data_IF_688035711874
#
_entry.id   IF_688035711874
#
_cell.length_a   1.000
_cell.length_b   1.000
_cell.length_c   1.000
_cell.angle_alpha   90.00
_cell.angle_beta   90.00
_cell.angle_gamma   90.00
#
_symmetry.space_group_name_H-M   'P 1'
#
loop_
_entity.id
_entity.type
_entity.pdbx_description
1 polymer ?
#
# COMPACT_ATOMS: atom_id res chain seq x y z
N UNK A 1 32.14 70.27 -8.10
CA UNK A 1 31.13 69.26 -8.54
C UNK A 1 30.99 67.96 -8.78
N UNK A 2 31.45 67.58 -9.69
CA UNK A 2 31.21 65.87 -10.58
C UNK A 2 32.12 64.66 -9.02
N UNK A 3 32.54 65.01 -7.97
CA UNK A 3 32.68 64.14 -6.81
C UNK A 3 31.36 63.41 -6.38
N UNK A 4 30.11 63.87 -6.48
CA UNK A 4 29.19 63.73 -5.65
C UNK A 4 28.60 62.32 -6.15
N UNK A 5 27.75 63.64 -7.49
CA UNK A 5 27.16 61.97 -8.51
C UNK A 5 28.12 60.78 -8.63
N UNK A 6 29.22 60.65 -8.79
CA UNK A 6 30.47 59.41 -9.25
C UNK A 6 30.37 58.57 -8.04
N UNK A 7 29.93 59.38 -6.30
CA UNK A 7 29.87 58.80 -5.53
C UNK A 7 28.60 58.28 -4.98
N UNK A 8 27.55 58.51 -5.44
CA UNK A 8 26.25 58.56 -5.59
C UNK A 8 26.23 57.42 -6.71
N UNK A 9 26.69 57.14 -8.03
CA UNK A 9 26.74 56.30 -8.89
C UNK A 9 27.20 55.03 -8.63
N UNK A 10 28.20 55.00 -7.23
CA UNK A 10 29.02 54.06 -7.09
C UNK A 10 28.61 53.17 -5.64
N UNK A 11 27.69 53.53 -5.09
CA UNK A 11 26.91 53.19 -3.61
C UNK A 11 25.57 52.43 -4.59
N UNK A 12 24.82 53.20 -5.13
CA UNK A 12 23.32 52.42 -6.27
C UNK A 12 24.52 51.08 -6.18
N UNK A 13 25.33 50.88 -6.94
CA UNK A 13 25.99 49.82 -8.02
C UNK A 13 26.73 48.54 -6.77
N UNK A 14 26.75 49.16 -5.86
CA UNK A 14 27.18 48.62 -4.62
C UNK A 14 25.81 47.94 -3.96
N UNK A 15 25.33 48.43 -4.00
CA UNK A 15 24.03 48.09 -3.05
C UNK A 15 22.94 46.85 -4.06
N UNK A 16 23.10 47.01 -5.52
CA UNK A 16 22.46 46.17 -6.45
C UNK A 16 23.54 45.21 -6.37
N UNK A 17 24.82 44.99 -6.83
CA UNK A 17 25.75 44.10 -6.38
C UNK A 17 25.46 43.05 -4.71
N UNK A 18 25.45 44.08 -3.94
CA UNK A 18 25.14 43.27 -3.12
C UNK A 18 23.95 42.62 -2.13
N UNK A 19 22.80 43.07 -3.22
CA UNK A 19 21.15 42.59 -3.29
C UNK A 19 21.71 41.28 -4.52
N UNK A 20 22.27 41.02 -4.87
CA UNK A 20 22.49 40.41 -5.52
C UNK A 20 23.24 38.93 -5.13
N UNK A 21 24.23 39.37 -4.93
CA UNK A 21 25.30 38.84 -3.86
C UNK A 21 24.52 37.79 -2.71
N UNK A 22 23.80 38.68 -2.05
CA UNK A 22 22.65 38.16 -1.03
C UNK A 22 21.98 36.80 -1.61
N UNK A 23 21.17 37.45 -2.52
CA UNK A 23 20.00 36.38 -3.34
C UNK A 23 20.76 35.15 -4.26
N UNK A 24 22.13 35.49 -4.39
CA UNK A 24 22.55 34.05 -5.22
C UNK A 24 22.79 33.50 -3.67
N UNK A 25 23.62 33.66 -2.51
CA UNK A 25 23.78 33.18 -1.34
C UNK A 25 22.78 32.52 -0.98
N UNK A 26 21.39 32.90 -1.10
CA UNK A 26 19.98 32.29 -0.39
C UNK A 26 19.58 31.10 -1.25
N UNK A 27 19.57 31.32 -2.41
CA UNK A 27 19.36 30.11 -3.84
C UNK A 27 20.64 29.11 -3.48
N UNK A 28 21.88 29.23 -3.11
CA UNK A 28 22.64 28.27 -3.02
C UNK A 28 22.23 26.81 -1.54
N UNK A 29 22.09 27.91 -0.45
CA UNK A 29 21.81 27.56 0.71
C UNK A 29 20.44 26.87 0.55
N UNK A 30 19.50 27.46 -0.06
CA UNK A 30 18.08 26.36 -0.31
C UNK A 30 18.85 25.00 -1.43
N UNK A 31 19.34 25.26 -2.26
CA UNK A 31 19.73 24.39 -3.20
C UNK A 31 20.45 23.27 -2.17
N UNK A 32 21.52 23.12 -1.48
CA UNK A 32 21.98 22.65 -0.91
C UNK A 32 21.11 21.93 0.50
N UNK A 33 20.32 22.70 0.80
CA UNK A 33 19.22 21.61 1.77
C UNK A 33 18.65 20.79 0.87
N UNK A 34 17.65 21.44 -0.06
CA UNK A 34 17.28 20.53 -1.22
C UNK A 34 17.91 19.16 -1.26
N UNK A 35 19.10 19.70 -1.45
CA UNK A 35 19.92 18.18 -2.20
C UNK A 35 19.94 17.31 -1.08
N UNK A 36 20.24 17.93 0.35
CA UNK A 36 20.22 16.76 1.61
C UNK A 36 19.06 15.76 1.87
N UNK A 37 18.06 16.85 1.50
CA UNK A 37 16.85 15.87 2.00
C UNK A 37 16.68 15.31 0.58
N UNK A 38 16.84 15.05 -0.59
CA UNK A 38 17.06 14.19 -1.63
C UNK A 38 18.21 13.10 -1.03
N UNK A 39 18.91 13.38 -0.77
CA UNK A 39 20.33 12.34 -0.52
C UNK A 39 19.53 11.54 1.06
N UNK A 40 18.96 12.39 1.39
CA UNK A 40 18.67 11.78 2.86
C UNK A 40 17.36 10.43 2.99
N UNK A 41 17.08 10.72 1.80
CA UNK A 41 15.44 9.92 0.86
C UNK A 41 16.09 9.15 0.98
N UNK A 42 16.76 9.26 -0.38
CA UNK A 42 17.60 7.81 -1.08
C UNK A 42 18.58 6.96 -0.13
N UNK A 43 18.99 7.46 1.02
CA UNK A 43 19.80 6.91 2.20
C UNK A 43 19.07 5.87 2.33
N UNK A 44 17.66 6.31 3.14
CA UNK A 44 16.42 5.41 3.61
C UNK A 44 15.84 4.26 2.88
N UNK A 45 15.68 4.70 1.26
CA UNK A 45 15.54 3.99 0.47
C UNK A 45 16.59 2.35 -0.20
N UNK A 46 17.83 2.91 0.36
CA UNK A 46 18.92 2.07 0.14
C UNK A 46 18.92 0.99 1.80
N UNK A 47 18.22 1.50 2.61
CA UNK A 47 18.11 0.65 3.73
C UNK A 47 16.70 -0.09 3.34
N UNK A 48 16.28 -0.14 2.37
CA UNK A 48 14.86 -0.81 2.58
C UNK A 48 13.68 0.08 2.89
N UNK A 49 13.72 1.05 3.32
CA UNK A 49 12.65 1.79 3.79
C UNK A 49 11.89 2.42 2.01
N UNK A 50 10.61 1.67 1.66
CA UNK A 50 10.49 2.25 0.80
C UNK A 50 9.15 3.75 0.99
N UNK A 51 9.06 3.65 1.88
CA UNK A 51 7.67 4.33 2.74
C UNK A 51 8.01 6.11 2.61
N UNK A 52 9.22 6.10 2.61
CA UNK A 52 9.65 7.58 2.43
C UNK A 52 9.30 8.05 1.73
N UNK A 53 9.29 9.68 1.19
CA UNK A 53 9.52 10.50 -0.20
C UNK A 53 10.08 11.58 -0.29
N UNK A 54 10.86 11.31 -1.15
CA UNK A 54 11.82 12.49 -1.35
C UNK A 54 10.92 13.82 -1.58
N UNK A 55 10.77 14.88 -0.45
CA UNK A 55 10.23 16.05 0.13
C UNK A 55 10.78 17.12 -0.47
N UNK A 56 10.35 18.13 -1.71
CA UNK A 56 11.27 19.14 -2.10
C UNK A 56 10.78 19.86 -2.74
N UNK A 57 10.43 21.03 -1.53
CA UNK A 57 9.35 22.60 -2.39
C UNK A 57 9.07 22.22 -3.91
N UNK A 58 8.11 23.00 -4.26
CA UNK A 58 7.78 23.04 -5.43
C UNK A 58 8.26 24.59 -6.15
N UNK A 59 8.49 24.19 -7.77
CA UNK A 59 9.07 25.08 -8.38
C UNK A 59 11.02 25.30 -7.99
N UNK A 60 11.30 24.72 -7.27
CA UNK A 60 12.70 24.11 -7.71
C UNK A 60 13.40 23.93 -8.27
N UNK A 61 14.28 23.79 -8.66
CA UNK A 61 15.33 22.65 -9.61
C UNK A 61 15.19 21.36 -9.55
N UNK A 62 15.54 20.92 -8.62
CA UNK A 62 15.36 20.03 -7.90
C UNK A 62 13.65 19.06 -8.01
N UNK A 63 12.40 19.37 -8.14
CA UNK A 63 10.89 19.01 -7.85
C UNK A 63 10.94 18.31 -8.71
N UNK A 64 11.28 18.03 -9.78
CA UNK A 64 11.19 17.08 -11.10
C UNK A 64 11.93 15.94 -10.85
N UNK A 65 13.03 15.96 -9.93
CA UNK A 65 14.07 14.71 -9.22
C UNK A 65 13.26 14.38 -8.62
N UNK A 66 12.80 15.05 -7.30
CA UNK A 66 12.17 14.55 -6.17
C UNK A 66 10.85 13.28 -6.94
N UNK A 67 10.27 14.44 -8.04
CA UNK A 67 8.85 13.68 -8.30
C UNK A 67 9.38 12.24 -9.51
N UNK A 68 10.51 12.39 -10.08
CA UNK A 68 10.47 11.35 -10.41
C UNK A 68 11.04 9.92 -9.42
N UNK A 69 12.08 10.58 -9.10
CA UNK A 69 12.38 9.40 -7.62
C UNK A 69 10.92 8.81 -6.77
N UNK A 70 10.05 9.79 -6.34
CA UNK A 70 8.58 9.40 -5.93
C UNK A 70 8.18 8.48 -6.52
N UNK A 71 7.92 8.36 -7.76
CA UNK A 71 7.19 7.81 -9.37
C UNK A 71 8.08 6.27 -9.38
N UNK A 72 9.28 6.11 -8.70
CA UNK A 72 10.11 5.22 -9.35
C UNK A 72 9.77 4.08 -7.84
N UNK A 73 9.41 4.98 -6.34
CA UNK A 73 9.51 4.16 -5.22
C UNK A 73 7.80 3.67 -5.03
N UNK A 74 7.31 4.41 -5.70
CA UNK A 74 5.77 3.71 -5.85
C UNK A 74 5.67 2.35 -6.89
N UNK A 75 6.81 2.62 -7.86
CA UNK A 75 6.66 1.36 -8.81
C UNK A 75 7.28 0.01 -7.56
N UNK A 76 7.92 0.40 -7.07
CA UNK A 76 9.16 -0.47 -6.96
C UNK A 76 7.96 -1.09 -5.42
N UNK A 77 7.63 -0.13 -4.50
CA UNK A 77 6.63 -1.04 -3.27
C UNK A 77 5.66 -1.75 -4.30
N UNK A 78 4.55 -1.94 -5.34
CA UNK A 78 4.20 -2.50 -5.69
C UNK A 78 4.64 -3.88 -6.50
N UNK A 79 5.72 -3.47 -7.42
CA UNK A 79 6.87 -4.97 -7.65
C UNK A 79 6.62 -6.05 -6.71
N UNK A 80 7.56 -5.32 -5.29
CA UNK A 80 7.45 -5.78 -4.02
C UNK A 80 5.88 -6.62 -3.64
N UNK A 81 4.67 -5.77 -3.69
CA UNK A 81 3.41 -6.61 -3.40
C UNK A 81 2.94 -7.16 -4.27
N UNK A 82 3.24 -7.34 -5.57
CA UNK A 82 3.27 -8.52 -6.45
C UNK A 82 3.92 -9.31 -6.46
N UNK A 83 5.42 -9.13 -6.34
CA UNK A 83 6.52 -10.76 -5.90
C UNK A 83 5.71 -11.37 -4.83
N UNK A 84 5.64 -10.66 -3.78
CA UNK A 84 4.99 -11.35 -3.01
C UNK A 84 3.20 -12.06 -3.06
N UNK A 85 2.54 -11.17 -3.73
CA UNK A 85 1.23 -12.17 -3.99
C UNK A 85 1.56 -13.15 -4.97
N UNK A 86 2.53 -13.30 -5.59
CA UNK A 86 2.96 -14.15 -6.92
C UNK A 86 3.04 -15.75 -6.08
N UNK A 87 4.54 -15.30 -5.43
CA UNK A 87 5.19 -16.28 -4.51
C UNK A 87 4.09 -16.93 -3.74
N UNK A 88 3.18 -16.41 -2.86
CA UNK A 88 2.07 -17.31 -2.11
C UNK A 88 1.42 -17.49 -2.93
N UNK A 89 0.73 -17.12 -3.86
CA UNK A 89 -0.06 -18.42 -5.06
C UNK A 89 0.79 -19.04 -5.82
N UNK A 90 1.90 -19.25 -5.98
CA UNK A 90 2.62 -20.61 -5.70
C UNK A 90 3.05 -21.31 -5.07
N UNK A 91 3.16 -21.34 -4.02
CA UNK A 91 3.00 -21.88 -2.84
C UNK A 91 1.78 -23.05 -2.17
N UNK A 92 0.32 -21.99 -2.77
CA UNK A 92 -0.47 -22.16 -3.06
C UNK A 92 -1.31 -23.59 -3.50
N UNK A 93 -0.70 -23.07 -4.60
CA UNK A 93 -1.19 -23.89 -6.17
C UNK A 93 0.37 -25.32 -6.07
N UNK A 94 0.81 -25.25 -5.31
CA UNK A 94 1.62 -26.40 -4.76
C UNK A 94 1.59 -27.29 -4.16
N UNK A 95 0.44 -26.66 -2.89
CA UNK A 95 -0.24 -27.60 -2.03
C UNK A 95 -1.52 -28.06 -2.77
N UNK A 96 -2.46 -27.20 -3.51
CA UNK A 96 -3.40 -27.82 -3.76
C UNK A 96 -3.25 -29.15 -4.67
N UNK A 97 -2.04 -29.45 -5.91
CA UNK A 97 -1.49 -29.62 -6.97
C UNK A 97 -1.44 -31.53 -5.96
N UNK A 98 -0.49 -31.11 -4.97
CA UNK A 98 -0.19 -32.31 -3.73
C UNK A 98 -1.69 -32.70 -3.57
N UNK A 99 -2.30 -32.41 -3.30
CA UNK A 99 -3.81 -32.66 -2.95
C UNK A 99 -4.73 -33.26 -3.97
N UNK A 100 -4.29 -33.10 -5.09
CA UNK A 100 -5.00 -33.11 -6.58
C UNK A 100 -4.43 -34.62 -6.81
N UNK A 101 -3.14 -35.05 -6.43
CA UNK A 101 -2.00 -36.00 -6.53
C UNK A 101 -2.45 -37.50 -5.96
N UNK A 102 -3.10 -36.72 -4.93
CA UNK A 102 -3.40 -37.94 -3.80
C UNK A 102 -4.65 -38.36 -4.01
N UNK A 103 -5.72 -37.74 -4.72
CA UNK A 103 -7.09 -37.79 -4.94
C UNK A 103 -6.75 -39.45 -6.28
N UNK A 104 -5.48 -38.45 -6.83
CA UNK A 104 -6.00 -39.40 -8.17
C UNK A 104 -4.84 -40.46 -7.94
N UNK A 105 -4.42 -40.96 -6.90
CA UNK A 105 -3.50 -42.15 -6.15
C UNK A 105 -4.87 -42.73 -5.42
N UNK A 106 -6.23 -42.24 -5.48
CA UNK A 106 -7.14 -43.04 -4.94
C UNK A 106 -6.46 -42.77 -2.92
N UNK A 107 -6.35 -41.97 -2.52
CA UNK A 107 -6.06 -41.48 -1.45
C UNK A 107 -6.86 -40.31 -1.14
N UNK A 108 -7.45 -40.42 0.08
CA UNK A 108 -8.01 -39.25 0.66
C UNK A 108 -7.25 -37.66 0.90
N UNK A 109 -7.52 -37.32 0.04
CA UNK A 109 -6.90 -36.02 -0.30
C UNK A 109 -7.24 -34.65 1.16
N UNK A 110 -6.35 -33.51 1.57
CA UNK A 110 -6.60 -33.19 2.61
C UNK A 110 -6.15 -31.83 1.56
N UNK A 111 -7.69 -31.69 1.67
CA UNK A 111 -7.73 -29.86 0.80
C UNK A 111 -7.26 -28.95 1.30
N UNK A 112 -6.67 -27.82 1.01
CA UNK A 112 -6.16 -26.96 1.78
C UNK A 112 -7.10 -26.04 2.26
N UNK A 113 -7.44 -24.99 3.11
CA UNK A 113 -7.95 -23.93 3.69
C UNK A 113 -8.13 -22.91 2.36
N UNK A 114 -8.82 -21.44 2.67
CA UNK A 114 -9.11 -20.69 1.97
C UNK A 114 -7.37 -19.89 2.36
N UNK A 115 -6.64 -19.65 1.01
CA UNK A 115 -5.77 -19.03 1.33
C UNK A 115 -5.67 -17.42 1.30
N UNK A 116 -6.58 -17.01 0.86
CA UNK A 116 -6.83 -15.19 0.28
C UNK A 116 -6.24 -15.16 -1.10
N UNK A 117 -5.71 -16.25 -1.80
CA UNK A 117 -5.31 -16.00 -3.27
C UNK A 117 -6.68 -16.13 -4.36
N UNK A 118 -6.12 -15.86 -5.75
CA UNK A 118 -6.97 -16.55 -6.49
C UNK A 118 -7.33 -18.01 -6.71
N UNK A 119 -6.71 -18.49 -5.97
CA UNK A 119 -7.20 -20.19 -6.36
C UNK A 119 -8.35 -20.57 -4.60
N UNK A 120 -8.71 -19.52 -4.07
CA UNK A 120 -9.59 -19.92 -3.61
C UNK A 120 -10.99 -20.62 -4.02
N UNK A 121 -11.31 -19.90 -5.01
CA UNK A 121 -12.72 -20.41 -6.00
C UNK A 121 -12.27 -21.74 -6.60
N UNK A 122 -11.18 -22.18 -7.00
CA UNK A 122 -10.95 -23.47 -7.57
C UNK A 122 -11.16 -24.29 -6.09
N UNK A 123 -10.70 -24.25 -4.93
CA UNK A 123 -10.21 -24.77 -4.07
C UNK A 123 -11.96 -25.28 -3.31
N UNK A 124 -12.65 -23.56 -3.33
CA UNK A 124 -14.32 -24.30 -2.66
C UNK A 124 -14.94 -25.25 -3.64
N UNK A 125 -14.85 -25.23 -4.85
CA UNK A 125 -15.37 -25.94 -5.97
C UNK A 125 -15.11 -27.50 -5.89
N UNK A 126 -13.55 -28.07 -5.48
CA UNK A 126 -12.98 -28.76 -5.48
C UNK A 126 -13.68 -29.94 -4.28
N UNK A 127 -13.53 -29.27 -3.37
CA UNK A 127 -13.53 -29.86 -1.40
C UNK A 127 -15.36 -29.79 -1.78
N UNK A 128 -16.63 -29.00 -2.35
CA UNK A 128 -17.73 -29.24 -2.32
C UNK A 128 -18.02 -30.57 -3.61
N UNK A 129 -17.40 -30.78 -4.37
CA UNK A 129 -17.41 -32.23 -5.20
C UNK A 129 -16.73 -33.66 -4.51
N UNK A 130 -16.01 -33.36 -3.83
CA UNK A 130 -15.06 -34.69 -2.83
C UNK A 130 -16.39 -34.79 -1.82
N UNK A 131 -17.29 -34.20 -1.15
CA UNK A 131 -17.82 -34.28 0.07
C UNK A 131 -19.30 -34.57 -0.01
N UNK A 132 -19.93 -34.44 -1.41
CA UNK A 132 -21.04 -34.73 -2.34
C UNK A 132 -20.81 -36.48 -2.13
N UNK A 133 -20.33 -37.29 -2.00
CA UNK A 133 -20.00 -38.70 -2.32
C UNK A 133 -20.35 -39.51 -0.92
N UNK A 134 -21.20 -39.24 -0.49
CA UNK A 134 -21.34 -39.36 1.26
C UNK A 134 -22.76 -39.16 1.64
N UNK A 135 -23.37 -38.19 1.02
CA UNK A 135 -25.09 -37.92 1.31
C UNK A 135 -25.84 -38.32 1.28
N UNK A 136 -25.92 -39.98 1.65
CA UNK A 136 -27.06 -41.06 1.44
C UNK A 136 -28.36 -39.99 2.62
N UNK A 137 -29.35 -39.41 2.23
CA UNK A 137 -30.17 -38.94 2.85
C UNK A 137 -30.63 -39.99 3.92
N UNK A 138 -31.22 -39.63 5.92
CA UNK A 138 -32.14 -40.35 6.25
C UNK A 138 -33.18 -40.02 5.44
N UNK A 139 -33.87 -41.06 5.10
CA UNK A 139 -35.21 -40.90 4.63
C UNK A 139 -35.77 -41.33 5.81
N UNK A 140 -36.91 -40.32 6.64
CA UNK A 140 -37.86 -40.65 7.74
C UNK A 140 -37.57 -40.10 9.04
N UNK A 141 -38.21 -38.77 8.75
CA UNK A 141 -39.34 -38.44 10.07
C UNK A 141 -40.09 -37.08 9.89
N UNK A 142 -41.85 -37.29 9.57
CA UNK A 142 -42.64 -36.22 9.77
C UNK A 142 -42.65 -35.74 11.03
N UNK A 143 -42.68 -34.68 11.53
CA UNK A 143 -42.93 -33.79 12.66
C UNK A 143 -44.45 -33.38 12.74
N UNK A 144 -45.12 -34.24 13.35
CA UNK A 144 -46.41 -34.12 13.75
C UNK A 144 -46.70 -31.93 14.43
N UNK A 145 -47.69 -31.65 13.61
CA UNK A 145 -47.76 -30.41 14.03
C UNK A 145 -48.95 -30.21 15.81
N UNK A 146 -47.91 -28.60 16.20
CA UNK A 146 -49.24 -28.35 17.51
C UNK A 146 -48.60 -27.32 18.19
N UNK A 147 -48.42 -26.34 18.73
CA UNK A 147 -49.95 -25.44 18.71
C UNK A 147 -49.51 -24.14 19.46
N UNK A 148 -49.53 -23.39 19.54
CA UNK A 148 -49.00 -21.81 19.28
C UNK A 148 -48.58 -20.36 20.11
N UNK A 149 -48.32 -19.73 19.42
CA UNK A 149 -48.02 -17.94 20.13
C UNK A 149 -48.23 -17.77 21.84
N UNK A 150 -47.33 -17.08 21.91
CA UNK A 150 -47.30 -16.10 22.94
C UNK A 150 -46.36 -15.04 22.57
N UNK A 151 -46.83 -13.83 23.19
CA UNK A 151 -46.65 -12.54 22.83
C UNK A 151 -46.17 -11.93 24.33
N UNK A 152 -44.99 -11.69 24.71
CA UNK A 152 -44.88 -10.98 25.80
C UNK A 152 -43.30 -9.79 25.37
N UNK A 153 -44.06 -8.67 25.16
CA UNK A 153 -44.02 -7.20 26.38
C UNK A 153 -42.95 -6.95 25.55
N UNK A 154 -42.45 -5.62 24.93
CA UNK A 154 -42.55 -4.25 25.32
C UNK A 154 -41.86 -4.13 26.74
N UNK A 155 -40.35 -3.36 26.40
CA UNK A 155 -39.79 -2.78 27.31
C UNK A 155 -38.91 -1.45 26.80
N UNK A 156 -39.14 -0.28 26.73
CA UNK A 156 -38.48 1.11 26.17
C UNK A 156 -37.23 1.34 26.88
N UNK A 157 -36.30 1.92 25.58
CA UNK A 157 -35.43 2.70 26.16
C UNK A 157 -35.07 3.90 27.60
N UNK A 158 -34.81 4.09 28.11
CA UNK A 158 -34.79 4.80 29.33
C UNK A 158 -33.86 5.93 28.99
N UNK A 159 -33.95 7.09 29.12
CA UNK A 159 -33.19 8.64 28.48
C UNK A 159 -33.24 9.20 29.43
N UNK A 160 -31.45 8.97 29.82
CA UNK A 160 -31.10 10.14 31.00
C UNK A 160 -28.97 10.54 30.68
N UNK A 161 -28.96 11.49 30.55
CA UNK A 161 -29.06 12.88 30.56
C UNK A 161 -27.54 13.41 30.50
#
# INVERSE_FOLDING_TARGET
>A
MLSTDQAISRADRAEDIAALEHEIANSKQQLEKDAQTLRDALAQIASGNFKVKAQVPRGTVLWDIARSINNMLQRLERYGMSEHELNRTRQEAQVLASALDDLAAGRRPLWPGRSGTLLDPIIDRLSAMSGTSGRSTPQGQPQPTAQPQRPSTQQLPRRQL
#
